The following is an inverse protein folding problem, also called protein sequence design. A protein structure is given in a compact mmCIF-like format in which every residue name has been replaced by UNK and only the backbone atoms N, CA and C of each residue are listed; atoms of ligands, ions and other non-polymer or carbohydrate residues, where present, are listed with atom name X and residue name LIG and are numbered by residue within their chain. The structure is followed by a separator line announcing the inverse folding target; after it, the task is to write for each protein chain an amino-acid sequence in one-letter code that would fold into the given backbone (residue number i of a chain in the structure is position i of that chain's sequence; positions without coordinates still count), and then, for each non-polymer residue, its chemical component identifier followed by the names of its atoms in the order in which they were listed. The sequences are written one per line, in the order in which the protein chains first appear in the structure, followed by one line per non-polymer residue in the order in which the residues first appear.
data_IF_455366032366
#
_entry.id   IF_455366032366
#
_cell.length_a   1.000
_cell.length_b   1.000
_cell.length_c   1.000
_cell.angle_alpha   90.00
_cell.angle_beta   90.00
_cell.angle_gamma   90.00
#
_symmetry.space_group_name_H-M   'P 1'
#
loop_
_entity.id
_entity.type
_entity.pdbx_description
1 polymer ?
#
# COMPACT_ATOMS: atom_id res chain seq x y z
N UNK A 1 1.21 -23.60 1.69
CA UNK A 1 -0.17 -23.86 2.14
C UNK A 1 -0.48 -22.56 2.47
N UNK A 2 -1.95 -22.20 2.19
CA UNK A 2 -2.62 -21.22 3.43
C UNK A 2 -3.05 -21.78 4.60
N UNK A 3 -2.73 -20.67 5.16
CA UNK A 3 -2.92 -20.75 6.41
C UNK A 3 -4.88 -21.21 6.76
N UNK A 4 -4.87 -22.45 7.19
CA UNK A 4 -6.32 -22.92 7.36
C UNK A 4 -7.25 -21.88 8.59
N UNK A 5 -8.44 -21.77 8.88
CA UNK A 5 -9.09 -21.22 10.25
C UNK A 5 -8.06 -21.33 11.21
N UNK A 6 -7.70 -22.24 12.10
CA UNK A 6 -6.80 -22.18 12.68
C UNK A 6 -4.93 -21.45 12.70
N UNK A 7 -4.60 -21.60 12.01
CA UNK A 7 -3.49 -21.24 11.95
C UNK A 7 -3.83 -19.37 11.40
N UNK A 8 -4.47 -18.76 10.60
CA UNK A 8 -5.44 -17.62 10.85
C UNK A 8 -5.14 -17.01 12.00
N UNK A 9 -6.18 -17.53 13.07
CA UNK A 9 -6.21 -17.71 14.62
C UNK A 9 -5.48 -17.46 15.18
N UNK A 10 -4.62 -18.46 15.07
CA UNK A 10 -2.83 -18.51 15.89
C UNK A 10 -2.35 -17.61 15.53
N UNK A 11 -1.87 -17.17 14.13
CA UNK A 11 -1.02 -15.66 13.90
C UNK A 11 -1.65 -15.05 14.30
N UNK A 12 -3.07 -14.37 14.91
CA UNK A 12 -3.79 -13.00 15.21
C UNK A 12 -3.83 -13.22 16.59
N UNK A 13 -3.65 -13.94 17.42
CA UNK A 13 -3.45 -14.37 19.15
C UNK A 13 -2.04 -14.01 18.91
N UNK A 14 -0.93 -14.59 18.72
CA UNK A 14 0.27 -14.70 18.53
C UNK A 14 1.52 -13.80 17.97
N UNK A 15 1.38 -13.39 16.98
CA UNK A 15 1.69 -12.48 16.57
C UNK A 15 1.72 -10.96 16.78
N UNK A 16 2.84 -9.80 17.14
CA UNK A 16 2.57 -8.42 17.95
C UNK A 16 2.26 -7.96 16.35
N UNK A 17 2.15 -8.39 14.84
CA UNK A 17 1.70 -7.35 14.14
C UNK A 17 -0.22 -7.02 14.61
N UNK A 18 -0.67 -8.16 15.34
CA UNK A 18 -2.12 -8.17 15.43
C UNK A 18 -2.19 -7.46 17.14
N UNK A 19 -1.57 -7.29 17.94
CA UNK A 19 -1.20 -6.90 19.07
C UNK A 19 -2.65 -6.06 19.56
N UNK A 20 -3.57 -5.68 20.87
CA UNK A 20 -4.54 -4.41 20.78
C UNK A 20 -5.44 -4.48 19.38
N UNK A 21 -5.47 -5.44 18.51
CA UNK A 21 -6.36 -5.49 17.32
C UNK A 21 -7.69 -6.08 17.40
N UNK A 22 -8.58 -5.24 17.71
CA UNK A 22 -9.72 -5.77 18.06
C UNK A 22 -10.46 -6.40 16.40
N UNK A 23 -10.91 -7.45 16.24
CA UNK A 23 -12.10 -8.15 14.97
C UNK A 23 -13.47 -8.53 15.55
N UNK A 24 -14.35 -8.09 14.76
CA UNK A 24 -15.46 -8.32 15.06
C UNK A 24 -16.11 -9.67 14.75
N UNK A 25 -15.13 -9.76 14.24
CA UNK A 25 -15.43 -11.36 13.16
C UNK A 25 -14.16 -11.94 13.32
N UNK A 26 -14.75 -13.72 12.98
CA UNK A 26 -13.66 -14.64 13.42
C UNK A 26 -12.78 -15.12 12.00
N UNK A 27 -11.91 -15.89 12.36
CA UNK A 27 -11.12 -16.73 11.29
C UNK A 27 -11.87 -17.53 10.22
N UNK A 28 -12.62 -18.02 10.92
CA UNK A 28 -13.50 -18.95 9.93
C UNK A 28 -14.32 -17.66 8.59
N UNK A 29 -14.94 -16.71 9.12
CA UNK A 29 -15.82 -15.30 8.49
C UNK A 29 -14.66 -15.33 7.48
N UNK A 30 -13.54 -15.21 7.63
CA UNK A 30 -12.53 -14.98 7.16
C UNK A 30 -12.37 -15.71 5.40
N UNK A 31 -12.11 -17.24 5.95
CA UNK A 31 -11.80 -17.88 5.53
C UNK A 31 -13.01 -18.24 3.99
N UNK A 32 -14.17 -18.19 4.49
CA UNK A 32 -15.30 -18.35 3.82
C UNK A 32 -15.53 -17.38 2.78
N UNK A 33 -14.91 -16.25 2.56
CA UNK A 33 -15.38 -15.02 1.92
C UNK A 33 -13.77 -15.34 0.57
N UNK A 34 -12.53 -15.61 0.90
CA UNK A 34 -11.04 -15.57 0.34
C UNK A 34 -11.37 -16.64 -1.04
N UNK A 35 -12.58 -17.28 -1.08
CA UNK A 35 -12.74 -18.63 -2.55
C UNK A 35 -11.30 -19.58 -2.44
N UNK A 36 -11.48 -20.09 -3.53
CA UNK A 36 -10.33 -21.54 -3.10
C UNK A 36 -9.10 -20.80 -4.12
N UNK A 37 -9.12 -19.82 -5.38
CA UNK A 37 -8.17 -19.71 -5.63
C UNK A 37 -7.55 -18.40 -4.99
N UNK A 38 -5.86 -18.32 -4.43
CA UNK A 38 -5.79 -17.36 -4.22
C UNK A 38 -4.43 -16.39 -4.72
N UNK A 39 -4.96 -14.88 -4.98
CA UNK A 39 -4.27 -14.09 -5.81
C UNK A 39 -3.35 -13.31 -4.56
N UNK A 40 -2.23 -13.53 -5.36
CA UNK A 40 -0.84 -13.19 -4.31
C UNK A 40 -1.06 -11.39 -4.51
N UNK A 41 -0.48 -10.73 -3.41
CA UNK A 41 -0.84 -9.30 -3.94
C UNK A 41 0.81 -8.59 -3.26
N UNK A 42 1.92 -9.15 -4.00
CA UNK A 42 2.99 -8.99 -3.37
C UNK A 42 3.66 -7.47 -3.18
N UNK A 43 3.47 -6.36 -3.80
CA UNK A 43 3.56 -5.27 -3.32
C UNK A 43 2.76 -4.49 -1.93
N UNK A 44 1.67 -5.32 -2.07
CA UNK A 44 1.24 -4.80 -0.50
C UNK A 44 1.63 -5.71 0.69
N UNK A 45 1.87 -7.10 0.60
CA UNK A 45 2.59 -7.46 1.36
C UNK A 45 3.84 -6.70 1.68
N UNK A 46 4.94 -7.01 1.24
CA UNK A 46 5.83 -6.58 1.14
C UNK A 46 5.95 -4.87 1.73
N UNK A 47 5.14 -4.00 1.09
CA UNK A 47 5.11 -2.42 1.16
C UNK A 47 4.29 -2.27 3.01
N UNK A 48 3.12 -3.30 3.48
CA UNK A 48 2.93 -3.29 4.74
C UNK A 48 3.86 -3.83 5.76
N UNK A 49 4.77 -5.12 5.45
CA UNK A 49 5.42 -5.29 6.59
C UNK A 49 6.92 -4.79 6.16
N UNK A 50 6.98 -3.97 5.40
CA UNK A 50 8.31 -2.58 5.50
C UNK A 50 7.60 -1.64 6.44
N UNK A 51 6.17 -1.18 6.22
CA UNK A 51 5.90 0.05 6.72
C UNK A 51 5.34 0.33 8.29
N UNK A 52 5.06 -1.17 8.65
CA UNK A 52 5.14 -1.82 10.18
C UNK A 52 6.81 -1.71 10.86
N UNK A 53 7.69 -1.99 9.82
CA UNK A 53 8.71 -2.01 10.65
C UNK A 53 9.07 -1.00 10.69
N UNK A 54 9.39 0.02 9.61
CA UNK A 54 9.54 1.74 9.70
C UNK A 54 8.92 2.24 11.08
N UNK A 55 7.79 2.01 11.32
CA UNK A 55 6.70 2.72 12.38
C UNK A 55 7.30 2.95 13.86
N UNK A 56 8.00 0.86 13.83
CA UNK A 56 8.27 0.28 15.18
C UNK A 56 9.76 0.64 15.11
N UNK A 57 10.19 0.99 14.15
CA UNK A 57 12.32 0.90 14.72
C UNK A 57 12.58 2.67 14.51
N UNK A 58 11.70 3.44 13.87
CA UNK A 58 11.96 4.52 14.07
C UNK A 58 10.94 5.42 14.79
N UNK A 59 11.33 7.17 15.13
CA UNK A 59 10.62 7.69 15.91
C UNK A 59 10.06 8.33 15.10
N UNK A 60 9.67 8.50 13.85
CA UNK A 60 8.54 8.90 12.86
C UNK A 60 9.16 8.83 11.20
N UNK A 61 7.92 8.57 10.80
CA UNK A 61 8.34 8.29 9.28
C UNK A 61 7.22 9.29 8.49
N UNK A 62 8.32 10.08 7.61
CA UNK A 62 7.75 11.35 7.37
C UNK A 62 7.26 11.12 5.46
N UNK A 63 6.06 11.54 4.92
CA UNK A 63 5.79 11.50 3.79
C UNK A 63 5.45 13.06 3.24
N UNK A 64 5.49 12.60 1.83
CA UNK A 64 5.02 13.86 1.01
C UNK A 64 4.12 13.40 0.32
N UNK A 65 2.99 14.32 -0.39
CA UNK A 65 1.82 13.80 -1.29
C UNK A 65 2.27 13.87 -2.35
N UNK A 66 2.01 13.00 -3.01
CA UNK A 66 2.03 12.21 -4.22
C UNK A 66 1.11 11.90 -5.28
N UNK A 67 0.84 13.08 -6.18
CA UNK A 67 -0.65 12.83 -7.01
C UNK A 67 0.05 11.95 -8.59
N UNK A 68 1.32 11.63 -8.96
CA UNK A 68 2.16 11.24 -10.06
C UNK A 68 2.86 10.12 -9.96
N UNK A 69 3.16 9.29 -10.63
CA UNK A 69 4.36 8.03 -10.39
C UNK A 69 6.18 8.81 -10.24
N UNK A 70 6.07 9.74 -11.12
CA UNK A 70 7.55 10.58 -11.24
C UNK A 70 7.70 11.69 -9.77
N UNK A 71 6.53 12.17 -8.54
CA UNK A 71 6.99 12.85 -7.85
C UNK A 71 7.19 11.66 -7.34
N UNK A 72 6.66 10.17 -6.78
CA UNK A 72 6.97 9.60 -5.92
C UNK A 72 8.26 8.78 -5.98
N UNK A 73 8.44 8.63 -7.30
CA UNK A 73 9.84 8.25 -7.41
C UNK A 73 10.94 9.89 -7.17
N UNK A 74 10.71 10.78 -7.16
CA UNK A 74 11.55 12.18 -6.86
C UNK A 74 12.11 12.16 -5.16
N UNK A 75 10.51 11.53 -4.59
CA UNK A 75 10.22 11.86 -3.06
C UNK A 75 12.03 10.64 -2.60
N UNK A 76 11.78 9.42 -3.09
CA UNK A 76 12.22 8.18 -2.76
C UNK A 76 13.44 8.72 -3.04
N UNK A 77 13.93 9.06 -4.01
CA UNK A 77 15.54 9.97 -4.49
C UNK A 77 16.10 11.06 -3.54
N UNK A 78 14.81 11.83 -2.93
CA UNK A 78 15.37 12.57 -2.07
C UNK A 78 15.30 12.05 -0.65
N UNK A 79 15.36 10.72 -0.85
CA UNK A 79 15.51 9.70 0.88
C UNK A 79 14.18 9.44 1.68
N UNK A 80 13.38 9.86 0.86
CA UNK A 80 11.92 9.80 1.24
C UNK A 80 11.25 8.18 1.92
N UNK A 81 11.04 7.52 3.07
CA UNK A 81 10.87 5.90 3.06
C UNK A 81 9.34 5.86 2.80
N UNK A 82 8.43 6.44 3.18
CA UNK A 82 7.32 6.28 2.33
C UNK A 82 6.65 7.26 1.52
N UNK A 83 5.57 6.93 0.41
CA UNK A 83 4.56 7.89 -0.21
C UNK A 83 3.23 7.88 0.68
N UNK A 84 2.67 9.37 0.45
CA UNK A 84 1.23 9.95 0.97
C UNK A 84 0.54 9.91 -0.02
N UNK A 85 -0.58 9.39 -0.28
CA UNK A 85 -1.24 9.51 -1.49
C UNK A 85 -2.87 10.23 -0.71
N UNK A 86 -2.75 11.28 -1.17
CA UNK A 86 -3.67 12.04 -0.98
C UNK A 86 -5.05 12.09 -1.67
N UNK A 87 -6.06 11.97 -1.11
CA UNK A 87 -7.38 11.99 -1.53
C UNK A 87 -7.84 13.18 -2.34
N UNK A 88 -7.68 14.46 -1.24
CA UNK A 88 -7.50 16.15 -1.58
C UNK A 88 -7.22 15.89 -3.24
N UNK A 89 -5.72 15.40 -3.28
CA UNK A 89 -4.80 16.03 -4.34
C UNK A 89 -5.20 15.26 -5.77
N UNK A 90 -6.24 14.29 -5.23
CA UNK A 90 -6.54 12.98 -6.57
C UNK A 90 -7.84 14.38 -6.96
N UNK A 91 -8.98 14.55 -6.46
CA UNK A 91 -9.82 15.05 -6.66
C UNK A 91 -9.67 16.19 -7.13
N UNK A 92 -8.81 17.13 -6.89
CA UNK A 92 -7.78 18.14 -7.78
C UNK A 92 -7.14 18.19 -8.86
N UNK A 93 -6.90 17.02 -9.18
CA UNK A 93 -5.98 17.02 -10.58
C UNK A 93 -5.38 15.43 -10.56
N UNK A 94 -6.22 14.82 -9.97
CA UNK A 94 -5.39 13.14 -10.44
C UNK A 94 -6.73 12.06 -10.46
N UNK A 95 -8.38 12.27 -10.87
CA UNK A 95 -8.85 11.46 -10.65
C UNK A 95 -9.10 11.07 -11.90
N UNK A 96 -9.98 10.11 -12.27
CA UNK A 96 -10.20 9.57 -13.95
C UNK A 96 -11.38 9.80 -14.11
N UNK A 97 -12.66 11.08 -13.55
CA UNK A 97 -13.08 11.77 -14.19
C UNK A 97 -12.75 13.08 -15.00
N UNK A 98 -11.05 13.67 -15.07
CA UNK A 98 -10.53 13.95 -16.01
C UNK A 98 -11.24 15.78 -15.05
N UNK A 99 -11.64 16.07 -14.17
CA UNK A 99 -11.98 17.02 -13.51
C UNK A 99 -11.43 17.70 -12.44
N UNK A 100 -11.67 18.44 -11.94
CA UNK A 100 -11.17 19.17 -11.02
C UNK A 100 -12.22 19.09 -10.27
N UNK A 101 -11.77 18.95 -8.54
CA UNK A 101 -12.94 18.65 -8.17
C UNK A 101 -12.19 19.21 -6.73
N UNK A 102 -13.34 19.72 -5.56
CA UNK A 102 -12.99 19.86 -4.32
C UNK A 102 -13.26 18.49 -3.37
N UNK A 103 -12.44 18.73 -2.15
CA UNK A 103 -12.68 17.91 -1.40
C UNK A 103 -13.73 17.48 -1.11
N UNK A 104 -14.88 16.91 -1.37
CA UNK A 104 -16.55 16.17 -1.27
C UNK A 104 -16.54 14.84 -1.73
N UNK A 105 -15.64 13.94 -2.43
CA UNK A 105 -16.23 12.34 -2.22
C UNK A 105 -16.74 12.15 -3.84
N UNK A 106 -16.50 13.68 -4.60
CA UNK A 106 -16.99 13.77 -6.12
C UNK A 106 -16.58 12.53 -7.07
N UNK A 107 -15.18 12.38 -6.84
CA UNK A 107 -14.56 12.04 -8.08
C UNK A 107 -14.66 10.27 -7.88
N UNK A 108 -14.84 9.33 -9.01
CA UNK A 108 -14.97 8.13 -9.25
C UNK A 108 -13.87 7.44 -8.33
N UNK A 109 -15.07 6.41 -7.10
CA UNK A 109 -14.19 5.82 -6.28
C UNK A 109 -13.04 5.07 -6.13
N UNK A 110 -12.78 4.77 -7.67
CA UNK A 110 -11.56 3.56 -8.23
C UNK A 110 -10.16 4.56 -8.52
N UNK A 111 -10.38 6.23 -8.39
CA UNK A 111 -9.52 6.98 -8.97
C UNK A 111 -7.64 7.01 -8.09
N UNK A 112 -8.15 6.68 -6.42
CA UNK A 112 -7.63 6.59 -5.64
C UNK A 112 -6.39 5.63 -5.28
N UNK A 113 -7.20 4.13 -5.93
CA UNK A 113 -6.65 2.74 -6.46
C UNK A 113 -5.92 2.92 -7.61
N UNK A 114 -6.36 3.57 -8.49
CA UNK A 114 -5.80 3.67 -9.83
C UNK A 114 -4.28 4.85 -9.52
N UNK A 115 -4.47 5.47 -8.96
CA UNK A 115 -3.23 6.62 -8.41
C UNK A 115 -2.16 5.49 -7.74
N UNK A 116 -2.45 4.89 -6.62
CA UNK A 116 -1.40 4.01 -6.50
C UNK A 116 -0.44 2.86 -7.10
N UNK A 117 -1.56 2.56 -8.29
CA UNK A 117 -1.12 1.56 -9.64
C UNK A 117 -0.49 2.05 -10.11
N UNK A 118 -0.47 3.36 -10.41
CA UNK A 118 0.54 4.45 -11.00
C UNK A 118 1.86 4.54 -10.51
N UNK A 119 1.88 4.80 -9.27
CA UNK A 119 2.75 4.81 -8.16
C UNK A 119 3.98 3.73 -8.16
N UNK A 120 2.95 2.93 -8.25
CA UNK A 120 3.94 1.46 -7.44
C UNK A 120 4.29 0.94 -9.15
N UNK A 121 4.01 1.45 -10.23
CA UNK A 121 4.31 0.87 -11.78
C UNK A 121 5.64 2.00 -11.20
N UNK A 122 5.43 3.16 -12.07
CA UNK A 122 6.98 3.81 -11.69
C UNK A 122 7.88 3.47 -11.07
N UNK A 123 7.50 3.33 -9.78
CA UNK A 123 9.07 3.11 -8.82
C UNK A 123 9.23 1.43 -9.15
N UNK A 124 8.66 0.46 -9.48
CA UNK A 124 9.06 -0.60 -10.28
C UNK A 124 9.68 -0.09 -11.76
N UNK A 125 9.46 0.63 -12.42
CA UNK A 125 10.57 1.13 -13.46
C UNK A 125 11.79 1.38 -13.13
N UNK A 126 11.52 2.36 -12.07
CA UNK A 126 12.96 2.53 -11.55
C UNK A 126 13.82 1.68 -10.78
N UNK A 127 13.15 0.41 -9.94
CA UNK A 127 14.26 -0.35 -9.51
C UNK A 127 14.34 -1.42 -10.74
N UNK A 128 13.52 -2.21 -11.82
CA UNK A 128 14.28 -2.13 -13.26
C UNK A 128 15.03 -1.88 -14.06
N UNK A 129 14.98 -0.16 -13.84
CA UNK A 129 16.61 0.43 -14.40
C UNK A 129 17.83 0.43 -13.91
N UNK A 130 17.71 0.63 -12.42
CA UNK A 130 18.96 0.20 -11.34
C UNK A 130 19.36 -1.17 -11.15
N UNK A 131 18.51 -2.19 -11.13
CA UNK A 131 19.04 -3.92 -11.50
C UNK A 131 19.59 -3.66 -12.73
N UNK A 132 19.25 -3.27 -13.98
CA UNK A 132 19.73 -3.29 -15.52
C UNK A 132 21.16 -2.78 -15.61
N UNK A 133 21.25 -1.66 -14.47
CA UNK A 133 22.58 -1.31 -14.60
C UNK A 133 23.65 -1.67 -13.43
N UNK A 134 23.42 -2.80 -12.73
CA UNK A 134 23.97 -3.71 -11.85
C UNK A 134 23.54 -2.83 -9.99
N UNK A 135 22.90 -2.33 -9.87
CA UNK A 135 22.53 -1.23 -8.86
C UNK A 135 21.55 -3.07 -8.17
N UNK A 136 21.75 -3.17 -7.22
CA UNK A 136 21.31 -4.73 -6.10
C UNK A 136 20.63 -4.18 -4.93
N UNK A 137 20.66 -2.57 -4.74
CA UNK A 137 20.02 -2.40 -3.50
C UNK A 137 18.32 -1.82 -3.50
#
# INVERSE_FOLDING_TARGET
MTPGTEELEHDWKTSERWAGILRPYGGGEVDRLRGTIRVRHTLAELGSEKLWRLLNSNSYVAALGALTGNQAIQQVGAGLRAIYVSGWQVAADGNDAGQMYPDLSLYPADSVPNVVRRINNALRREDEKAHMHGADD
#
